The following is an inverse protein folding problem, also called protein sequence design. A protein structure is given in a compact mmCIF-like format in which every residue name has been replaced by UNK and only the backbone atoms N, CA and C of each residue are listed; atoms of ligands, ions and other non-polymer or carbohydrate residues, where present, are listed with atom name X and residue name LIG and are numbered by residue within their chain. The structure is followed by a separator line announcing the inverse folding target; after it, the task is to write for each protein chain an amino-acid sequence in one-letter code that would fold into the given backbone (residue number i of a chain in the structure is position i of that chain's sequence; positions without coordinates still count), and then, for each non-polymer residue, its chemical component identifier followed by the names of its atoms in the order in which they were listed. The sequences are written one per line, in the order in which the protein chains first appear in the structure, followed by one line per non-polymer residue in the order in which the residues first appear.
data_IF_769516251187
#
_entry.id   IF_769516251187
#
_cell.length_a   1.000
_cell.length_b   1.000
_cell.length_c   1.000
_cell.angle_alpha   90.00
_cell.angle_beta   90.00
_cell.angle_gamma   90.00
#
_symmetry.space_group_name_H-M   'P 1'
#
loop_
_entity.id
_entity.type
_entity.pdbx_description
1 polymer ?
#
# COMPACT_ATOMS: atom_id res chain seq x y z
N UNK A 1 -16.28 1.79 -4.38
CA UNK A 1 -15.51 2.54 -5.16
C UNK A 1 -14.22 1.38 -5.54
N UNK A 2 -14.68 1.34 -7.12
CA UNK A 2 -13.79 -0.02 -7.39
C UNK A 2 -12.51 0.11 -7.94
N UNK A 3 -11.30 -0.68 -7.75
CA UNK A 3 -10.68 -0.44 -8.18
C UNK A 3 -10.08 -1.95 -9.19
N UNK A 4 -10.41 -1.67 -10.27
CA UNK A 4 -9.89 -3.03 -11.32
C UNK A 4 -8.96 -2.20 -12.47
N UNK A 5 -7.50 -2.62 -12.22
CA UNK A 5 -6.39 -2.59 -13.49
C UNK A 5 -5.70 -3.47 -13.95
N UNK A 6 -5.59 -3.89 -14.75
CA UNK A 6 -4.50 -4.70 -15.41
C UNK A 6 -3.33 -4.12 -15.07
N UNK A 7 -2.76 -4.84 -14.00
CA UNK A 7 -1.37 -4.23 -13.72
C UNK A 7 -0.24 -4.58 -15.25
N UNK A 8 0.02 -3.21 -15.74
CA UNK A 8 1.50 -3.38 -16.87
C UNK A 8 2.42 -4.46 -16.83
N UNK A 9 2.80 -5.55 -17.26
CA UNK A 9 3.94 -6.20 -17.41
C UNK A 9 4.81 -5.59 -16.52
N UNK A 10 5.74 -6.16 -15.87
CA UNK A 10 6.94 -5.54 -15.25
C UNK A 10 7.83 -5.12 -16.48
N UNK A 11 8.07 -4.36 -17.08
CA UNK A 11 9.57 -4.64 -17.30
C UNK A 11 10.55 -4.96 -16.72
N UNK A 12 11.48 -5.99 -16.87
CA UNK A 12 12.71 -6.05 -16.39
C UNK A 12 13.63 -5.01 -16.18
N UNK A 13 14.11 -4.99 -14.85
CA UNK A 13 15.10 -4.33 -13.84
C UNK A 13 16.11 -3.61 -14.79
N UNK A 14 16.84 -4.50 -15.82
CA UNK A 14 18.26 -3.95 -16.85
C UNK A 14 17.20 -2.82 -17.73
N UNK A 15 16.10 -2.94 -18.10
CA UNK A 15 15.00 -1.57 -19.02
C UNK A 15 14.67 -0.72 -18.36
N UNK A 16 15.02 -0.45 -17.09
CA UNK A 16 14.63 0.54 -16.20
C UNK A 16 15.28 1.89 -16.29
N UNK A 17 14.14 3.03 -16.54
CA UNK A 17 15.57 4.48 -16.59
C UNK A 17 16.26 4.20 -15.53
N UNK A 18 17.32 5.07 -15.55
CA UNK A 18 18.34 5.32 -14.59
C UNK A 18 17.39 6.24 -13.48
N UNK A 19 17.37 4.87 -11.99
CA UNK A 19 16.54 5.63 -11.15
C UNK A 19 17.54 6.62 -10.26
N UNK A 20 16.75 7.27 -9.28
CA UNK A 20 17.39 8.38 -8.52
C UNK A 20 16.69 8.27 -7.57
N UNK A 21 17.28 9.04 -6.18
CA UNK A 21 16.62 9.20 -5.13
C UNK A 21 15.48 10.48 -4.94
N UNK A 22 14.22 9.58 -4.32
CA UNK A 22 12.92 10.27 -4.03
C UNK A 22 13.60 11.92 -3.71
N UNK A 23 13.00 12.92 -4.18
CA UNK A 23 12.90 14.02 -3.69
C UNK A 23 12.07 14.00 -2.49
N UNK A 24 13.45 15.08 -1.66
CA UNK A 24 12.79 14.83 -0.04
C UNK A 24 11.02 14.65 0.34
N UNK A 25 10.07 15.68 -0.49
CA UNK A 25 8.83 15.69 -0.36
C UNK A 25 8.28 14.65 -0.83
N UNK A 26 8.25 13.48 -1.45
CA UNK A 26 7.94 12.53 -2.53
C UNK A 26 8.21 11.84 -1.40
N UNK A 27 9.68 11.51 -0.79
CA UNK A 27 9.99 10.40 -0.17
C UNK A 27 9.43 10.15 1.14
N UNK A 28 9.10 11.73 1.84
CA UNK A 28 8.06 11.98 2.99
C UNK A 28 6.84 11.39 2.79
N UNK A 29 6.18 12.02 1.82
CA UNK A 29 4.77 11.39 1.38
C UNK A 29 4.54 9.68 1.14
N UNK A 30 5.63 9.06 0.94
CA UNK A 30 5.63 7.94 0.84
C UNK A 30 6.07 7.26 1.76
N UNK A 31 6.53 7.61 2.64
CA UNK A 31 6.85 7.15 4.26
C UNK A 31 5.49 7.31 4.96
N UNK A 32 4.56 8.82 4.87
CA UNK A 32 3.26 8.84 5.28
C UNK A 32 2.37 6.98 5.16
N UNK A 33 2.36 7.12 3.54
CA UNK A 33 1.58 6.20 3.00
C UNK A 33 1.91 4.34 3.27
N UNK A 34 3.56 4.67 3.78
CA UNK A 34 3.78 3.08 4.15
C UNK A 34 3.49 3.35 5.84
N UNK A 35 3.68 4.03 6.51
CA UNK A 35 3.27 4.26 7.89
C UNK A 35 2.17 4.26 8.12
N UNK A 36 0.53 4.71 7.55
CA UNK A 36 -0.78 4.62 7.35
C UNK A 36 -1.07 3.28 7.52
N UNK A 37 -0.42 2.59 6.29
CA UNK A 37 -0.67 1.20 5.90
C UNK A 37 -0.04 0.20 7.45
N UNK A 38 0.68 0.48 7.69
CA UNK A 38 1.62 -0.27 8.84
C UNK A 38 1.20 -0.06 9.90
N UNK A 39 0.40 0.96 10.42
CA UNK A 39 -0.54 0.94 11.42
C UNK A 39 -2.00 1.14 11.24
N UNK A 40 -2.55 0.36 10.20
CA UNK A 40 -4.21 0.12 10.22
C UNK A 40 -3.98 -1.14 8.97
N UNK A 41 -3.74 -1.99 9.29
CA UNK A 41 -3.97 -3.64 8.85
C UNK A 41 -4.97 -3.47 7.63
N UNK A 42 -5.02 -3.80 6.68
CA UNK A 42 -6.56 -3.65 5.72
C UNK A 42 -6.40 -3.03 4.97
N UNK A 43 -6.17 -1.30 5.46
CA UNK A 43 -6.60 -0.12 4.52
C UNK A 43 -5.42 0.16 3.94
N UNK A 44 -6.08 0.32 2.26
CA UNK A 44 -5.15 0.14 0.77
C UNK A 44 -5.39 1.89 1.23
N UNK A 45 -3.41 2.43 1.06
CA UNK A 45 -3.32 3.32 1.01
C UNK A 45 -2.65 3.87 -0.34
N UNK A 46 -2.55 4.87 -0.68
CA UNK A 46 -2.24 4.95 -2.80
C UNK A 46 -0.85 5.98 -1.95
N UNK A 47 0.43 5.67 -3.31
CA UNK A 47 1.54 6.05 -3.36
C UNK A 47 1.71 7.65 -4.13
N UNK A 48 2.29 8.26 -3.70
CA UNK A 48 2.10 9.48 -4.47
C UNK A 48 2.52 9.34 -6.39
N UNK A 49 1.58 10.73 -7.28
CA UNK A 49 1.70 10.06 -8.22
C UNK A 49 2.82 10.56 -8.86
N UNK A 50 3.13 9.94 -9.86
CA UNK A 50 4.69 9.79 -10.32
C UNK A 50 5.86 9.14 -9.81
N UNK A 51 5.91 8.59 -8.08
CA UNK A 51 6.87 8.65 -7.36
C UNK A 51 7.77 7.78 -8.13
N UNK A 52 7.85 6.98 -8.76
CA UNK A 52 8.63 5.77 -9.60
C UNK A 52 8.25 6.60 -10.77
N UNK A 53 8.88 6.15 -11.84
CA UNK A 53 8.64 6.36 -13.47
C UNK A 53 7.60 5.01 -13.91
N UNK A 54 6.77 5.37 -15.16
CA UNK A 54 5.50 4.17 -14.95
C UNK A 54 6.21 2.43 -15.24
N UNK A 55 7.53 2.56 -15.74
CA UNK A 55 8.32 1.22 -16.46
C UNK A 55 8.92 0.69 -15.29
N UNK A 56 8.76 1.16 -13.71
CA UNK A 56 9.16 1.02 -12.59
C UNK A 56 7.89 0.30 -12.21
N UNK A 57 7.86 -1.09 -11.19
CA UNK A 57 6.59 -1.54 -10.28
C UNK A 57 6.56 -0.01 -9.11
N UNK A 58 5.17 0.05 -9.04
CA UNK A 58 5.55 0.70 -7.74
C UNK A 58 5.86 0.34 -5.77
N UNK A 59 6.19 -0.89 -5.84
CA UNK A 59 6.43 -1.53 -4.74
C UNK A 59 8.16 -1.32 -4.71
N UNK A 60 8.84 -0.93 -5.60
CA UNK A 60 10.03 -0.25 -5.45
C UNK A 60 9.98 1.65 -4.23
N UNK A 61 8.93 1.90 -4.67
CA UNK A 61 8.75 3.32 -3.97
C UNK A 61 8.93 3.37 -2.31
N UNK A 62 8.47 2.04 -1.62
CA UNK A 62 8.91 2.12 -0.37
C UNK A 62 10.20 2.03 -0.23
N UNK A 63 10.66 1.20 -1.12
CA UNK A 63 12.20 0.80 -0.67
C UNK A 63 13.32 1.92 -1.12
N UNK A 64 13.03 2.73 -1.76
CA UNK A 64 13.51 3.83 -2.09
C UNK A 64 13.43 4.95 -0.92
N UNK A 65 12.12 5.12 -0.55
CA UNK A 65 12.01 5.88 0.89
C UNK A 65 12.37 5.70 1.79
N UNK A 66 12.57 4.63 2.02
CA UNK A 66 12.80 3.70 3.41
C UNK A 66 14.24 3.18 3.48
N UNK A 67 14.82 3.15 2.97
CA UNK A 67 16.16 2.33 3.14
C UNK A 67 17.45 3.30 3.03
N UNK A 68 18.80 2.75 3.68
CA UNK A 68 19.80 3.45 3.38
C UNK A 68 20.82 3.51 3.93
N UNK A 69 21.96 3.68 4.03
CA UNK A 69 23.17 2.92 4.56
C UNK A 69 23.47 2.09 5.76
N UNK A 70 22.16 1.72 6.85
CA UNK A 70 22.27 1.48 7.63
C UNK A 70 21.03 0.06 7.70
N UNK A 71 19.96 0.18 6.46
CA UNK A 71 19.10 -0.71 6.32
C UNK A 71 19.32 -1.78 5.25
N UNK A 72 20.08 -2.80 5.57
CA UNK A 72 20.14 -4.10 4.62
C UNK A 72 19.00 -4.34 4.02
N UNK A 73 19.16 -4.44 2.42
CA UNK A 73 17.86 -4.64 1.56
C UNK A 73 18.20 -6.41 1.00
N UNK A 74 17.36 -6.94 0.61
CA UNK A 74 17.67 -7.93 -0.15
C UNK A 74 16.32 -8.01 -1.59
N UNK A 75 16.62 -8.48 -2.69
CA UNK A 75 15.77 -9.22 -3.64
C UNK A 75 15.27 -10.55 -3.47
N UNK A 76 13.73 -11.13 -3.60
CA UNK A 76 13.68 -12.61 -3.35
C UNK A 76 13.01 -12.67 -4.46
N UNK A 77 13.70 -13.31 -5.61
CA UNK A 77 13.17 -14.09 -6.74
C UNK A 77 12.27 -15.08 -6.51
N UNK A 78 11.40 -15.00 -7.52
CA UNK A 78 10.16 -16.55 -7.61
C UNK A 78 10.80 -16.77 -9.03
N UNK A 79 10.13 -18.45 -8.89
CA UNK A 79 10.62 -19.15 -10.40
C UNK A 79 10.05 -18.66 -11.63
N UNK A 80 8.91 -18.55 -11.65
CA UNK A 80 7.91 -17.48 -12.42
C UNK A 80 8.39 -16.26 -13.22
N UNK A 81 9.06 -15.04 -11.91
CA UNK A 81 8.87 -13.78 -12.21
C UNK A 81 10.11 -13.43 -11.37
N UNK A 82 11.77 -13.39 -12.19
CA UNK A 82 12.92 -13.36 -11.77
C UNK A 82 12.81 -11.77 -11.90
N UNK A 83 14.34 -10.93 -11.29
CA UNK A 83 14.30 -9.79 -11.16
C UNK A 83 14.47 -8.90 -9.65
N UNK A 84 14.41 -9.54 -8.74
CA UNK A 84 14.06 -8.94 -7.68
C UNK A 84 15.47 -8.50 -7.12
N UNK A 85 16.33 -9.25 -7.36
CA UNK A 85 17.74 -9.40 -6.90
C UNK A 85 18.17 -8.52 -7.51
N UNK A 86 18.51 -8.43 -8.81
CA UNK A 86 18.93 -6.79 -9.87
C UNK A 86 18.22 -5.91 -9.64
N UNK A 87 16.91 -5.67 -9.35
CA UNK A 87 16.40 -4.76 -8.85
C UNK A 87 16.77 -4.12 -7.31
N UNK A 88 17.05 -5.31 -6.46
CA UNK A 88 18.08 -4.61 -5.13
C UNK A 88 19.12 -4.20 -5.32
N UNK A 89 19.44 -4.86 -5.99
CA UNK A 89 21.40 -4.09 -6.43
C UNK A 89 21.33 -2.68 -7.00
N UNK A 90 20.20 -2.33 -8.28
CA UNK A 90 20.09 -1.10 -8.54
C UNK A 90 19.41 -0.47 -7.53
N UNK A 91 18.95 -0.96 -6.38
CA UNK A 91 18.17 0.52 -5.24
C UNK A 91 19.26 0.30 -4.52
N UNK A 92 20.02 -0.50 -3.98
CA UNK A 92 21.30 -0.36 -2.94
C UNK A 92 22.21 0.52 -3.79
N UNK A 93 22.83 0.80 -4.96
CA UNK A 93 23.57 1.76 -6.14
C UNK A 93 22.50 3.83 -5.27
N UNK A 94 21.18 3.55 -5.37
CA UNK A 94 20.76 4.94 -5.71
C UNK A 94 20.70 5.06 -4.00
N UNK A 95 20.47 4.02 -3.22
CA UNK A 95 20.52 4.49 -1.47
C UNK A 95 21.01 4.67 -0.62
N UNK A 96 22.34 3.80 -1.45
CA UNK A 96 23.73 3.30 -0.18
C UNK A 96 23.23 1.73 0.92
N UNK A 97 21.98 1.22 0.46
CA UNK A 97 22.07 0.20 1.18
C UNK A 97 23.16 -0.78 0.85
N UNK A 98 23.33 -1.84 2.01
CA UNK A 98 23.83 -3.17 1.60
C UNK A 98 22.92 -4.06 1.13
N UNK A 99 23.18 -4.64 0.19
CA UNK A 99 22.46 -6.26 -0.70
C UNK A 99 23.12 -7.23 0.72
N UNK A 100 21.83 -7.82 1.06
CA UNK A 100 22.52 -9.18 1.80
C UNK A 100 21.64 -10.22 1.44
N UNK A 101 22.24 -11.07 2.18
CA UNK A 101 20.96 -12.28 2.09
C UNK A 101 19.64 -12.40 2.80
N UNK A 102 18.74 -13.20 2.50
CA UNK A 102 17.77 -12.55 3.08
C UNK A 102 17.22 -12.91 4.88
N UNK A 103 18.20 -13.81 5.38
CA UNK A 103 18.45 -13.91 7.07
C UNK A 103 19.05 -12.55 7.31
N UNK A 104 19.97 -11.57 6.97
CA UNK A 104 20.35 -10.34 7.42
C UNK A 104 19.85 -9.09 6.30
N UNK A 105 18.60 -9.52 6.38
CA UNK A 105 17.82 -8.19 4.82
C UNK A 105 16.82 -7.43 6.41
N UNK A 106 16.82 -5.78 5.93
CA UNK A 106 16.40 -5.43 6.75
C UNK A 106 14.79 -5.23 6.31
N UNK A 107 14.93 -5.23 4.53
CA UNK A 107 13.94 -5.00 3.40
C UNK A 107 13.85 -6.33 2.72
N UNK A 108 13.00 -6.53 2.19
CA UNK A 108 12.97 -7.79 1.27
C UNK A 108 12.51 -7.10 0.03
N UNK A 109 12.45 -7.01 -1.24
CA UNK A 109 11.66 -6.92 -2.31
C UNK A 109 11.08 -8.03 -3.37
N UNK A 110 10.07 -8.47 -3.65
CA UNK A 110 9.70 -9.55 -3.98
C UNK A 110 8.57 -9.02 -5.16
N UNK A 111 8.75 -9.55 -6.55
CA UNK A 111 7.95 -9.45 -7.56
C UNK A 111 6.68 -9.96 -7.75
N UNK A 112 6.76 -11.57 -7.11
CA UNK A 112 6.04 -12.35 -7.07
C UNK A 112 6.13 -13.44 -5.85
N UNK A 113 5.84 -14.00 -5.57
CA UNK A 113 5.79 -14.93 -4.30
C UNK A 113 6.44 -15.94 -4.47
N UNK A 114 7.84 -15.32 -3.80
CA UNK A 114 8.82 -16.01 -3.24
C UNK A 114 8.65 -17.44 -2.00
N UNK A 115 9.22 -18.52 -2.30
CA UNK A 115 9.60 -19.24 -1.44
C UNK A 115 10.59 -18.73 -0.31
N UNK A 116 11.53 -18.25 -0.84
CA UNK A 116 12.88 -17.52 0.44
C UNK A 116 12.87 -16.48 0.86
N UNK A 117 11.53 -15.98 1.35
CA UNK A 117 10.37 -15.47 2.47
C UNK A 117 10.77 -15.90 3.88
N UNK A 118 10.79 -17.35 3.59
CA UNK A 118 11.02 -18.20 4.52
C UNK A 118 12.32 -18.04 5.44
N UNK A 119 13.23 -17.57 5.22
CA UNK A 119 14.67 -17.15 5.43
C UNK A 119 15.11 -15.79 5.57
N UNK A 120 13.75 -14.81 5.79
CA UNK A 120 13.59 -13.60 5.77
C UNK A 120 13.48 -13.66 7.76
N UNK A 121 14.86 -12.59 8.28
CA UNK A 121 14.15 -12.40 9.79
C UNK A 121 12.95 -11.84 10.24
N UNK A 122 12.83 -12.74 11.65
CA UNK A 122 11.38 -12.11 11.96
C UNK A 122 11.99 -11.33 13.30
N UNK A 123 13.02 -11.04 13.52
CA UNK A 123 13.70 -10.76 14.94
C UNK A 123 13.76 -11.59 15.96
N UNK A 124 13.57 -11.04 17.02
CA UNK A 124 13.31 -11.69 18.62
C UNK A 124 11.72 -11.47 19.07
N UNK A 125 11.90 -12.32 20.09
CA UNK A 125 10.60 -11.37 21.35
C UNK A 125 11.16 -10.22 21.92
N UNK A 126 12.73 -10.55 22.18
CA UNK A 126 13.06 -8.99 22.97
C UNK A 126 14.07 -7.66 21.70
N UNK A 127 13.58 -8.15 20.48
CA UNK A 127 14.04 -7.06 19.34
C UNK A 127 13.41 -7.57 18.64
N UNK A 128 11.67 -6.92 18.14
CA UNK A 128 10.81 -7.44 17.34
C UNK A 128 10.91 -6.59 16.05
N UNK A 129 11.48 -5.64 16.62
CA UNK A 129 12.47 -4.50 15.37
C UNK A 129 13.27 -4.50 14.49
N UNK A 130 14.11 -5.95 15.17
CA UNK A 130 14.80 -6.37 14.19
C UNK A 130 14.44 -7.27 13.16
N UNK A 131 13.02 -7.50 12.76
CA UNK A 131 12.72 -8.20 11.67
C UNK A 131 12.70 -7.66 10.29
N UNK A 132 12.66 -8.48 9.57
CA UNK A 132 12.50 -7.69 8.09
C UNK A 132 11.53 -7.41 7.87
N UNK A 133 11.46 -6.01 6.79
CA UNK A 133 9.83 -5.77 5.83
C UNK A 133 9.59 -6.50 4.47
N UNK A 134 9.12 -6.88 4.37
CA UNK A 134 8.80 -7.45 3.13
C UNK A 134 7.63 -6.12 2.39
N UNK A 135 8.62 -6.05 1.44
CA UNK A 135 7.37 -5.09 0.08
C UNK A 135 7.21 -6.12 -1.21
N UNK A 136 5.86 -6.46 -1.23
CA UNK A 136 5.70 -7.32 -2.33
C UNK A 136 4.80 -6.93 -3.18
N UNK A 137 5.16 -6.95 -4.30
CA UNK A 137 4.07 -6.40 -5.51
C UNK A 137 3.30 -8.21 -5.58
N UNK A 138 1.86 -7.03 -6.04
CA UNK A 138 0.67 -7.99 -5.63
C UNK A 138 0.30 -7.46 -7.38
N UNK A 139 -0.55 -8.36 -8.34
CA UNK A 139 -1.63 -7.90 -9.02
C UNK A 139 -2.49 -6.62 -8.77
N UNK A 140 -2.90 -6.81 -7.61
CA UNK A 140 -4.34 -5.96 -7.45
C UNK A 140 -4.89 -6.65 -5.78
N UNK A 141 -5.32 -5.23 -5.31
CA UNK A 141 -5.99 -4.74 -3.75
C UNK A 141 -7.73 -4.28 -3.93
N UNK A 142 -7.64 -4.80 -2.93
CA UNK A 142 -9.26 -4.34 -2.62
C UNK A 142 -10.22 -5.40 -2.01
N UNK A 143 -11.64 -4.81 -2.14
CA UNK A 143 -12.51 -5.80 -0.87
C UNK A 143 -13.83 -6.86 -2.41
N UNK A 144 -13.12 -6.55 -3.37
CA UNK A 144 -13.84 -7.84 -4.46
C UNK A 144 -13.38 -8.60 -5.10
N UNK A 145 -14.69 -9.03 -5.36
CA UNK A 145 -14.18 -10.84 -6.26
C UNK A 145 -12.72 -10.38 -7.18
N UNK A 146 -11.59 -10.88 -7.03
CA UNK A 146 -10.81 -11.14 -8.20
C UNK A 146 -11.27 -11.74 -9.33
N UNK A 147 -10.88 -11.19 -10.74
CA UNK A 147 -11.20 -11.63 -12.06
C UNK A 147 -10.71 -13.69 -12.07
N UNK A 148 -11.75 -13.89 -12.51
CA UNK A 148 -12.13 -15.33 -12.82
C UNK A 148 -10.48 -16.37 -12.70
N UNK A 149 -9.50 -15.55 -13.61
CA UNK A 149 -8.51 -16.02 -14.10
C UNK A 149 -7.24 -15.96 -13.66
N UNK A 150 -7.15 -15.12 -12.00
CA UNK A 150 -5.83 -14.92 -11.37
C UNK A 150 -6.24 -15.47 -10.04
N UNK A 151 -4.84 -16.36 -9.18
CA UNK A 151 -5.40 -16.63 -7.31
C UNK A 151 -5.32 -15.08 -6.90
N UNK A 152 -6.64 -15.40 -6.08
CA UNK A 152 -6.48 -14.36 -5.14
C UNK A 152 -6.65 -14.93 -3.78
N UNK A 153 -5.94 -14.07 -2.62
CA UNK A 153 -5.95 -14.42 -1.35
C UNK A 153 -7.21 -13.46 -0.77
N UNK A 154 -7.98 -14.41 0.04
CA UNK A 154 -8.68 -13.15 0.95
C UNK A 154 -8.66 -13.62 2.21
N UNK A 155 -8.31 -12.43 3.17
CA UNK A 155 -7.69 -11.91 4.39
C UNK A 155 -8.72 -11.51 5.23
N UNK A 156 -9.19 -12.04 6.58
CA UNK A 156 -9.96 -11.29 7.50
C UNK A 156 -8.87 -11.30 8.30
N UNK A 157 -8.63 -9.74 8.73
CA UNK A 157 -7.81 -9.40 9.59
C UNK A 157 -8.05 -8.45 10.65
N UNK A 158 -7.64 -8.80 11.95
CA UNK A 158 -7.80 -8.70 13.13
C UNK A 158 -6.80 -8.58 14.48
N UNK A 159 -7.00 -7.59 14.99
CA UNK A 159 -5.74 -6.92 15.90
C UNK A 159 -5.59 -5.58 16.30
N UNK A 160 -4.60 -4.95 16.41
CA UNK A 160 -3.84 -3.55 16.87
C UNK A 160 -4.12 -3.29 15.40
N UNK A 161 -4.64 -1.80 15.53
CA UNK A 161 -5.09 -1.05 14.12
C UNK A 161 -6.38 -1.25 13.57
N UNK A 162 -6.79 -2.61 13.80
CA UNK A 162 -8.02 -2.96 13.05
C UNK A 162 -9.10 -2.90 14.08
N UNK A 163 -10.34 -1.98 13.57
CA UNK A 163 -11.53 -1.71 14.70
C UNK A 163 -12.33 -2.78 15.22
N UNK A 164 -12.77 -3.62 14.64
CA UNK A 164 -13.51 -4.66 14.73
C UNK A 164 -12.76 -6.60 13.52
N UNK A 165 -12.96 -5.94 12.65
CA UNK A 165 -12.32 -6.53 11.69
C UNK A 165 -12.16 -6.03 10.05
N UNK A 166 -11.28 -6.27 9.39
CA UNK A 166 -11.32 -5.64 7.95
C UNK A 166 -10.92 -6.82 7.12
N UNK A 167 -11.91 -7.09 6.06
CA UNK A 167 -11.40 -7.88 4.79
C UNK A 167 -10.53 -7.20 3.60
N UNK A 168 -9.78 -7.95 3.35
CA UNK A 168 -8.92 -7.72 2.19
C UNK A 168 -8.78 -9.03 0.82
N UNK A 169 -8.34 -8.35 0.05
CA UNK A 169 -8.52 -9.45 -1.19
C UNK A 169 -7.21 -8.85 -1.95
N UNK A 170 -6.09 -10.02 -2.12
CA UNK A 170 -4.82 -9.41 -2.79
C UNK A 170 -5.03 -10.57 -3.60
N UNK A 171 -5.20 -10.15 -5.27
CA UNK A 171 -4.59 -10.86 -6.36
C UNK A 171 -3.08 -10.94 -6.68
N UNK A 172 -2.51 -11.73 -6.87
CA UNK A 172 -1.24 -12.37 -7.60
C UNK A 172 -0.92 -12.77 -6.12
N UNK A 173 -1.21 -13.18 -5.00
CA UNK A 173 -1.21 -14.33 -4.03
C UNK A 173 -1.82 -15.56 -3.89
N UNK A 174 -1.06 -16.56 -3.11
CA UNK A 174 -1.76 -17.96 -3.07
C UNK A 174 -2.20 -18.32 -1.75
N UNK A 175 -3.01 -18.90 -1.18
CA UNK A 175 -3.10 -19.72 -0.10
C UNK A 175 -1.54 -19.63 0.57
N UNK A 176 -0.57 -20.09 0.13
CA UNK A 176 0.86 -20.51 0.64
C UNK A 176 1.57 -19.59 1.26
N UNK A 177 1.18 -18.69 0.47
CA UNK A 177 1.67 -17.24 1.02
C UNK A 177 1.68 -17.31 2.43
N UNK A 178 0.20 -17.52 2.99
CA UNK A 178 -0.21 -17.31 4.12
C UNK A 178 0.60 -18.40 5.09
N UNK A 179 1.03 -19.59 4.90
CA UNK A 179 0.93 -20.66 5.70
C UNK A 179 2.95 -20.68 5.53
N UNK A 180 3.46 -20.31 4.30
CA UNK A 180 4.68 -19.62 4.37
C UNK A 180 5.50 -18.42 5.86
N UNK A 181 4.71 -17.59 5.58
CA UNK A 181 3.95 -16.53 6.78
C UNK A 181 4.10 -17.62 8.18
N UNK A 182 3.52 -18.58 8.12
CA UNK A 182 2.71 -18.58 9.23
C UNK A 182 4.03 -20.21 10.06
N UNK A 183 4.29 -20.60 9.13
CA UNK A 183 5.51 -21.84 9.51
C UNK A 183 7.00 -20.71 10.01
N UNK A 184 6.97 -19.66 9.48
CA UNK A 184 8.22 -18.69 10.21
C UNK A 184 7.79 -18.50 11.38
N UNK A 185 6.65 -18.22 11.72
CA UNK A 185 6.31 -18.21 12.80
C UNK A 185 6.16 -18.50 14.36
N UNK A 186 6.35 -20.08 14.03
CA UNK A 186 6.31 -21.11 14.81
C UNK A 186 4.61 -21.30 15.07
N UNK A 187 4.41 -22.73 15.72
CA UNK A 187 3.14 -22.85 16.71
C UNK A 187 2.53 -21.79 17.28
N UNK A 188 1.32 -21.20 17.14
CA UNK A 188 0.61 -20.76 17.80
C UNK A 188 -0.31 -21.55 18.64
N UNK A 189 0.61 -22.26 19.77
CA UNK A 189 -0.16 -23.11 20.18
C UNK A 189 -1.34 -23.05 21.44
N UNK A 190 -2.59 -23.79 20.84
CA UNK A 190 -4.11 -23.90 21.60
C UNK A 190 -3.94 -24.60 22.93
N UNK A 191 -3.07 -23.88 23.71
CA UNK A 191 -3.01 -24.70 25.17
C UNK A 191 -2.92 -23.76 26.12
N UNK A 192 -3.33 -23.19 27.23
CA UNK A 192 -3.36 -22.85 28.69
C UNK A 192 -2.37 -21.80 28.75
N UNK A 193 -2.96 -20.66 29.22
CA UNK A 193 -1.98 -19.39 30.18
C UNK A 193 -0.78 -19.13 30.08
N UNK A 194 -0.34 -18.66 28.54
CA UNK A 194 0.47 -17.77 28.35
C UNK A 194 -0.37 -16.86 27.97
N UNK A 195 0.35 -15.36 28.45
CA UNK A 195 -0.26 -14.02 28.08
C UNK A 195 -0.73 -13.93 26.71
N UNK A 196 -1.53 -13.41 26.39
CA UNK A 196 -1.78 -12.86 25.20
C UNK A 196 -0.92 -11.92 23.65
N UNK A 197 0.64 -12.33 24.42
CA UNK A 197 0.81 -11.27 23.63
C UNK A 197 2.52 -12.20 22.99
N UNK A 198 1.98 -12.90 21.62
CA UNK A 198 3.29 -13.08 20.92
C UNK A 198 2.89 -12.31 19.94
N UNK A 199 3.33 -11.00 19.83
CA UNK A 199 3.52 -9.79 18.67
C UNK A 199 4.34 -10.34 17.89
N UNK A 200 4.51 -11.06 16.47
CA UNK A 200 4.84 -11.45 15.49
C UNK A 200 4.51 -10.27 14.64
N UNK A 201 4.98 -8.89 14.46
CA UNK A 201 4.47 -8.10 13.36
C UNK A 201 5.15 -8.07 12.13
N UNK A 202 4.87 -8.95 11.66
CA UNK A 202 5.43 -9.14 10.19
C UNK A 202 4.70 -7.90 9.33
N UNK A 203 5.50 -6.96 8.93
CA UNK A 203 4.52 -6.21 8.56
C UNK A 203 5.04 -6.03 7.12
N UNK A 204 4.11 -6.98 5.88
CA UNK A 204 4.10 -6.53 4.52
C UNK A 204 3.56 -5.22 3.84
N UNK A 205 4.53 -4.60 3.27
CA UNK A 205 3.69 -3.74 2.10
C UNK A 205 3.46 -4.41 1.27
N UNK A 206 2.41 -4.58 1.01
CA UNK A 206 1.38 -4.97 -0.23
C UNK A 206 1.44 -3.76 -1.02
N UNK A 207 1.79 -3.23 -2.55
CA UNK A 207 1.74 -2.24 -2.60
C UNK A 207 1.11 -2.73 -4.32
N UNK A 208 0.12 -2.71 -4.84
CA UNK A 208 -0.77 -2.00 -6.12
C UNK A 208 -1.11 -1.04 -6.11
N UNK A 209 -0.78 -0.89 -7.61
CA UNK A 209 -1.12 0.66 -8.22
C UNK A 209 -1.80 0.66 -9.55
N UNK A 210 -2.31 1.99 -9.40
CA UNK A 210 -3.21 1.59 -10.71
C UNK A 210 -3.52 3.19 -11.02
N UNK A 211 -2.72 3.81 -12.36
CA UNK A 211 -2.81 4.67 -12.95
C UNK A 211 -4.02 4.98 -13.97
N UNK A 212 -4.91 6.04 -14.12
CA UNK A 212 -5.70 6.25 -14.84
C UNK A 212 -5.18 7.43 -15.56
N UNK A 213 -4.84 7.86 -17.00
CA UNK A 213 -5.25 9.25 -17.52
C UNK A 213 -5.98 8.88 -18.51
N UNK A 214 -7.30 9.83 -18.73
CA UNK A 214 -7.75 9.82 -19.98
C UNK A 214 -8.79 10.79 -20.08
N UNK A 215 -8.44 12.43 -20.78
CA UNK A 215 -8.82 13.25 -21.23
C UNK A 215 -10.21 13.28 -20.83
N UNK A 216 -10.57 14.84 -20.26
CA UNK A 216 -11.87 15.50 -20.59
C UNK A 216 -11.59 17.32 -19.67
N UNK A 217 -10.83 17.63 -20.95
CA UNK A 217 -10.25 18.97 -20.50
C UNK A 217 -10.72 19.62 -21.86
N UNK A 218 -12.38 18.83 -21.92
CA UNK A 218 -12.85 19.37 -23.60
C UNK A 218 -14.81 19.18 -22.97
N UNK A 219 -15.34 20.09 -21.90
CA UNK A 219 -16.79 19.95 -22.04
C UNK A 219 -16.41 21.00 -20.63
N UNK A 220 -16.30 22.32 -20.27
CA UNK A 220 -17.11 23.56 -19.93
C UNK A 220 -17.29 24.80 -20.70
N UNK A 221 -16.50 24.85 -21.89
CA UNK A 221 -16.98 25.77 -23.02
C UNK A 221 -17.33 25.22 -23.76
N UNK A 222 -18.84 25.52 -23.67
CA UNK A 222 -19.75 25.84 -24.70
C UNK A 222 -21.60 25.26 -23.92
N UNK A 223 -21.93 26.32 -23.68
CA UNK A 223 -23.09 26.87 -23.58
C UNK A 223 -23.84 27.97 -22.35
N UNK A 224 -24.09 28.90 -22.09
CA UNK A 224 -24.88 29.22 -23.06
C UNK A 224 -25.03 31.41 -22.72
N UNK A 225 -24.48 32.33 -23.27
CA UNK A 225 -25.43 33.30 -23.20
C UNK A 225 -26.53 32.84 -24.87
N UNK A 226 -27.34 32.96 -24.86
CA UNK A 226 -28.39 35.02 -24.46
C UNK A 226 -30.02 34.80 -24.46
N UNK A 227 -30.93 35.72 -24.29
CA UNK A 227 -31.59 35.52 -23.12
C UNK A 227 -33.07 35.31 -24.07
N UNK A 228 -33.98 35.28 -23.38
CA UNK A 228 -35.42 36.22 -22.95
C UNK A 228 -36.10 35.51 -22.05
N UNK A 229 -37.52 35.70 -21.15
CA UNK A 229 -37.96 36.95 -21.37
C UNK A 229 -39.18 37.09 -20.13
N UNK A 230 -39.18 36.94 -19.13
CA UNK A 230 -40.41 37.50 -18.23
C UNK A 230 -42.01 36.47 -17.91
N UNK A 231 -42.57 36.90 -16.71
CA UNK A 231 -42.87 38.03 -15.51
C UNK A 231 -43.07 37.45 -14.12
N UNK A 232 -43.28 38.57 -13.59
CA UNK A 232 -42.75 39.11 -11.98
C UNK A 232 -43.21 39.14 -11.03
N UNK A 233 -42.26 38.97 -10.09
CA UNK A 233 -42.39 39.42 -8.13
C UNK A 233 -43.78 40.03 -8.04
N UNK A 234 -44.74 39.67 -6.81
CA UNK A 234 -45.16 41.02 -6.16
C UNK A 234 -44.74 41.26 -5.04
N UNK A 235 -44.05 42.39 -4.67
CA UNK A 235 -43.67 42.71 -3.62
C UNK A 235 -45.00 43.51 -2.90
N UNK A 236 -44.50 42.80 -1.24
CA UNK A 236 -45.39 44.17 -0.27
C UNK A 236 -45.29 43.43 0.96
N UNK A 237 -44.48 43.59 2.10
CA UNK A 237 -45.22 45.22 3.10
C UNK A 237 -45.99 44.37 4.37
N UNK A 238 -46.38 43.81 5.47
CA UNK A 238 -46.06 44.99 6.43
C UNK A 238 -46.03 44.29 7.83
N UNK A 239 -45.33 44.38 8.60
CA UNK A 239 -45.32 45.01 10.20
C UNK A 239 -45.91 43.72 11.09
N UNK A 240 -45.47 43.43 12.58
CA UNK A 240 -45.96 43.78 13.52
C UNK A 240 -45.53 42.92 14.42
N UNK A 241 -44.93 43.87 15.40
CA UNK A 241 -44.06 42.97 16.99
C UNK A 241 -44.92 42.23 17.33
N UNK A 242 -44.22 41.51 18.49
CA UNK A 242 -44.34 40.97 20.26
C UNK A 242 -43.18 40.71 20.51
N UNK A 243 -42.36 40.94 21.07
CA UNK A 243 -41.40 40.56 22.17
C UNK A 243 -42.35 39.63 23.42
N UNK A 244 -41.36 38.68 23.75
CA UNK A 244 -42.01 38.29 25.73
C UNK A 244 -40.90 37.40 25.12
N UNK A 245 -40.54 36.89 26.97
CA UNK A 245 -39.79 37.11 27.60
C UNK A 245 -38.92 36.15 28.52
N UNK A 246 -37.56 36.09 29.17
CA UNK A 246 -36.92 35.28 29.75
C UNK A 246 -37.12 35.34 30.97
N UNK A 247 -37.54 34.39 31.53
CA UNK A 247 -36.92 34.06 33.29
C UNK A 247 -36.80 32.84 33.51
N UNK A 248 -35.76 33.05 34.68
CA UNK A 248 -34.58 31.93 34.97
C UNK A 248 -35.25 31.08 36.44
N UNK A 249 -34.76 30.00 36.87
CA UNK A 249 -34.90 29.96 38.04
C UNK A 249 -33.85 28.62 37.70
#
# INVERSE_FOLDING_TARGET
MTLTATTPPCTAPNDWPTLRALPGDTSQQVFRACLTALARPGMVTRLPAGCVPDSVPAVVAPVLALTDLMTPLTGLDAAEVPGAREAADLLARVTGAKVREPARARFALAFAESAEMTDLSLGSHWSPEFGALLCQRVTGLGDTTAPNDRPALRLRLTGPGVKVNADLTVTGLTPRFVELRAGVGGPITPSGNAPRSCWTAWRCLVTGWTTWWASSQAACDSASRSPRRWPPIPRCCSSTSRRRAWTPR
#
